data_IF_801776133722
#
_entry.id   IF_801776133722
#
_cell.length_a   1.000
_cell.length_b   1.000
_cell.length_c   1.000
_cell.angle_alpha   90.00
_cell.angle_beta   90.00
_cell.angle_gamma   90.00
#
_symmetry.space_group_name_H-M   'P 1'
#
loop_
_entity.id
_entity.type
_entity.pdbx_description
1 polymer ?
#
# COMPACT_ATOMS: atom_id res chain seq x y z
N UNK A 1 2.43 -25.77 -72.74
CA UNK A 1 2.97 -24.86 -73.84
C UNK A 1 2.79 -23.64 -73.34
N UNK A 2 3.93 -23.07 -73.37
CA UNK A 2 4.35 -21.60 -73.20
C UNK A 2 5.41 -21.19 -72.63
N UNK A 3 6.31 -21.41 -73.24
CA UNK A 3 7.89 -20.81 -72.93
C UNK A 3 7.61 -18.98 -72.27
N UNK A 4 8.31 -19.18 -71.05
CA UNK A 4 9.03 -17.39 -71.61
C UNK A 4 10.49 -17.22 -71.00
N UNK A 5 11.28 -16.60 -72.03
CA UNK A 5 12.60 -16.83 -71.81
C UNK A 5 13.13 -16.04 -70.52
N UNK A 6 14.44 -16.70 -69.89
CA UNK A 6 15.73 -15.63 -68.86
C UNK A 6 16.07 -14.10 -69.89
N UNK A 7 15.91 -12.75 -68.86
CA UNK A 7 16.61 -12.09 -69.53
C UNK A 7 17.90 -12.10 -67.66
N UNK A 8 18.54 -12.12 -68.21
CA UNK A 8 20.28 -11.57 -66.85
C UNK A 8 20.68 -10.41 -67.45
N UNK A 9 20.17 -9.46 -66.49
CA UNK A 9 21.13 -8.43 -66.41
C UNK A 9 22.29 -8.15 -65.24
N UNK A 10 23.37 -8.37 -65.36
CA UNK A 10 24.39 -8.18 -64.31
C UNK A 10 24.72 -6.65 -64.59
N UNK A 11 24.02 -6.30 -63.30
CA UNK A 11 24.37 -4.93 -62.34
C UNK A 11 25.62 -4.98 -61.89
N UNK A 12 26.66 -4.39 -61.97
CA UNK A 12 27.94 -4.00 -61.18
C UNK A 12 27.93 -3.10 -60.12
N UNK A 13 27.03 -3.42 -59.05
CA UNK A 13 27.45 -2.25 -57.86
C UNK A 13 28.47 -2.17 -57.10
N UNK A 14 29.15 -0.89 -57.45
CA UNK A 14 30.41 -0.89 -56.52
C UNK A 14 30.07 -0.18 -55.09
N UNK A 15 30.95 -1.53 -54.37
CA UNK A 15 30.54 -1.01 -53.09
C UNK A 15 31.44 0.09 -52.58
N UNK A 16 31.06 1.08 -52.35
CA UNK A 16 31.98 1.95 -51.83
C UNK A 16 32.23 2.17 -50.03
N UNK A 17 32.99 1.25 -49.55
CA UNK A 17 33.29 0.93 -47.97
C UNK A 17 33.82 2.30 -47.52
N UNK A 18 33.47 2.94 -46.76
CA UNK A 18 33.09 4.51 -45.98
C UNK A 18 33.61 3.78 -44.80
N UNK A 19 35.19 3.55 -44.52
CA UNK A 19 35.17 3.00 -43.19
C UNK A 19 34.91 4.24 -42.02
N UNK A 20 34.07 4.19 -41.41
CA UNK A 20 33.76 5.19 -40.17
C UNK A 20 35.11 4.76 -39.41
N UNK A 21 36.12 5.65 -39.12
CA UNK A 21 36.69 5.48 -38.05
C UNK A 21 35.92 5.98 -36.74
N UNK A 22 35.67 5.71 -35.84
CA UNK A 22 35.03 5.75 -34.59
C UNK A 22 35.65 6.21 -33.47
N UNK A 23 36.07 7.36 -33.04
CA UNK A 23 37.04 7.61 -32.46
C UNK A 23 36.60 7.28 -31.19
N UNK A 24 37.40 6.19 -30.21
CA UNK A 24 36.62 6.04 -28.68
C UNK A 24 36.49 7.53 -27.79
N UNK A 25 35.38 8.32 -27.60
CA UNK A 25 34.87 9.08 -27.07
C UNK A 25 34.96 8.73 -26.03
N UNK A 26 36.38 9.18 -24.65
CA UNK A 26 36.20 8.60 -22.92
C UNK A 26 34.74 8.57 -23.09
N UNK A 27 34.04 8.08 -21.59
CA UNK A 27 33.19 8.29 -21.19
C UNK A 27 33.57 9.22 -20.19
N UNK A 28 32.67 10.57 -20.48
CA UNK A 28 32.57 11.67 -19.48
C UNK A 28 32.10 10.95 -18.42
N UNK A 29 32.46 10.92 -17.39
CA UNK A 29 32.49 10.42 -16.12
C UNK A 29 31.75 11.65 -15.88
N UNK A 30 29.77 12.01 -15.57
CA UNK A 30 28.97 12.68 -15.33
C UNK A 30 29.35 13.25 -13.87
N UNK A 31 29.94 13.55 -13.05
CA UNK A 31 30.35 14.07 -11.84
C UNK A 31 28.98 14.11 -11.55
N UNK A 32 28.53 13.07 -10.38
CA UNK A 32 27.43 13.85 -9.54
C UNK A 32 27.02 14.60 -9.37
N UNK A 33 26.07 15.58 -9.46
CA UNK A 33 26.27 16.97 -8.73
C UNK A 33 25.77 16.14 -7.54
N UNK A 34 26.79 16.91 -6.42
CA UNK A 34 26.65 16.68 -5.26
C UNK A 34 25.10 17.10 -4.98
N UNK A 35 24.77 15.96 -4.56
CA UNK A 35 23.34 16.29 -3.22
C UNK A 35 23.80 17.46 -2.54
N UNK A 36 22.72 18.36 -3.04
CA UNK A 36 23.14 19.76 -2.19
C UNK A 36 22.97 19.12 -0.66
N UNK A 37 23.67 19.48 0.12
CA UNK A 37 23.67 19.36 1.45
C UNK A 37 22.35 20.58 1.88
N UNK A 38 21.76 19.57 2.39
CA UNK A 38 20.39 20.50 3.34
C UNK A 38 21.32 21.08 4.38
N UNK A 39 20.67 22.22 4.34
CA UNK A 39 21.73 23.07 5.56
C UNK A 39 20.76 22.26 6.88
N UNK A 40 21.30 22.00 7.55
CA UNK A 40 20.67 21.55 8.49
C UNK A 40 20.34 22.66 9.67
N UNK A 41 19.19 22.86 9.29
CA UNK A 41 18.92 23.69 11.22
C UNK A 41 17.30 23.31 11.11
N UNK A 42 17.71 21.68 11.66
CA UNK A 42 16.43 21.06 12.21
C UNK A 42 16.99 21.07 13.65
N UNK A 43 16.93 22.11 14.16
CA UNK A 43 16.59 22.23 15.50
C UNK A 43 14.66 22.46 15.99
N UNK A 44 14.48 21.25 15.62
CA UNK A 44 13.27 20.87 16.41
C UNK A 44 12.39 19.30 16.10
N UNK A 45 13.01 18.37 16.35
CA UNK A 45 13.31 16.82 16.46
C UNK A 45 11.60 16.88 15.85
N UNK A 46 11.02 15.90 15.51
CA UNK A 46 9.84 15.27 14.88
C UNK A 46 10.77 14.53 14.05
N UNK A 47 11.12 13.41 14.31
CA UNK A 47 11.64 12.11 13.27
C UNK A 47 10.51 12.10 12.22
N UNK A 48 10.35 12.39 11.01
CA UNK A 48 9.99 11.76 9.91
C UNK A 48 8.73 12.11 9.15
N UNK A 49 8.90 13.43 8.89
CA UNK A 49 7.92 14.21 8.76
C UNK A 49 7.83 14.19 7.04
N UNK A 50 8.05 13.01 6.60
CA UNK A 50 8.32 12.50 4.99
C UNK A 50 6.75 12.10 4.34
N UNK A 51 5.55 11.88 5.93
CA UNK A 51 4.49 11.53 5.31
C UNK A 51 3.49 12.87 5.72
N UNK A 52 4.17 13.67 5.70
CA UNK A 52 2.75 14.89 5.56
C UNK A 52 2.36 15.29 4.49
N UNK A 53 0.94 15.53 4.82
CA UNK A 53 0.03 15.20 3.66
C UNK A 53 0.11 16.69 2.65
N UNK A 54 0.03 16.72 1.78
CA UNK A 54 0.62 17.11 0.21
C UNK A 54 -0.60 18.17 -0.31
N UNK A 55 -0.23 19.24 -0.72
CA UNK A 55 -1.53 19.75 -2.19
C UNK A 55 -1.52 19.07 -3.27
N UNK A 56 -1.94 20.13 -3.59
CA UNK A 56 -2.44 19.91 -5.48
C UNK A 56 -0.92 19.82 -6.29
N UNK A 57 0.37 19.44 -5.72
CA UNK A 57 1.29 19.95 -6.20
C UNK A 57 2.67 18.46 -5.22
N UNK A 58 2.11 17.68 -4.56
CA UNK A 58 2.95 17.00 -3.77
C UNK A 58 3.68 18.24 -2.67
N UNK A 59 3.31 19.36 -2.94
CA UNK A 59 3.48 20.36 -1.52
C UNK A 59 3.45 20.03 -0.15
N UNK A 60 3.95 19.79 0.69
CA UNK A 60 3.63 19.69 1.99
C UNK A 60 2.94 20.41 2.69
N UNK A 61 1.50 19.94 3.14
CA UNK A 61 0.38 20.85 3.91
C UNK A 61 1.05 21.53 5.09
N UNK A 62 0.17 22.50 5.54
CA UNK A 62 1.27 23.00 6.52
C UNK A 62 -0.44 22.76 7.73
N UNK A 63 0.82 21.88 8.30
CA UNK A 63 0.34 21.31 9.66
C UNK A 63 -1.07 21.43 9.69
N UNK A 64 -1.82 20.66 11.60
CA UNK A 64 -2.74 19.77 11.73
C UNK A 64 -3.94 21.27 11.47
N UNK A 65 -3.19 22.21 11.07
CA UNK A 65 -4.58 23.97 10.55
C UNK A 65 -5.39 23.24 9.47
N UNK A 66 -5.32 22.49 9.31
CA UNK A 66 -6.13 22.02 8.11
C UNK A 66 -7.09 21.71 8.47
N UNK A 67 -7.50 21.29 9.52
CA UNK A 67 -9.10 20.42 10.35
C UNK A 67 -8.72 21.07 11.17
N UNK A 68 -8.35 21.98 11.71
CA UNK A 68 -8.64 22.54 12.85
C UNK A 68 -10.15 23.96 12.54
N UNK A 69 -11.04 24.21 13.31
CA UNK A 69 -12.10 25.00 12.99
C UNK A 69 -13.07 25.00 12.16
N UNK A 70 -12.96 23.95 11.36
CA UNK A 70 -13.99 23.02 10.59
C UNK A 70 -15.50 23.01 11.39
N UNK A 71 -16.04 23.77 10.90
CA UNK A 71 -17.61 23.73 12.06
C UNK A 71 -17.89 21.62 10.85
N UNK A 72 -18.51 21.34 11.54
CA UNK A 72 -18.97 20.12 11.22
C UNK A 72 -20.17 20.20 10.77
N UNK A 73 -20.01 19.73 8.99
CA UNK A 73 -21.21 19.99 8.26
C UNK A 73 -21.92 18.18 7.95
N UNK A 74 -23.40 18.44 8.07
CA UNK A 74 -23.95 16.92 7.84
C UNK A 74 -23.42 15.99 6.57
N UNK A 75 -23.31 14.92 6.62
CA UNK A 75 -22.66 14.26 6.15
C UNK A 75 -23.76 14.04 4.85
N UNK A 76 -23.51 13.63 3.48
CA UNK A 76 -23.82 13.52 2.42
C UNK A 76 -24.63 12.14 2.12
N UNK A 77 -25.93 11.50 2.42
CA UNK A 77 -26.00 10.26 2.25
C UNK A 77 -25.74 9.36 1.42
N UNK A 78 -25.62 8.02 1.42
CA UNK A 78 -24.82 6.75 0.80
C UNK A 78 -23.65 7.68 -0.54
N UNK A 79 -22.86 8.45 0.47
CA UNK A 79 -21.41 8.93 -0.53
C UNK A 79 -20.45 9.01 0.49
N UNK A 80 -19.59 8.12 -0.60
CA UNK A 80 -17.94 8.01 0.53
C UNK A 80 -17.03 8.80 0.01
N UNK A 81 -17.70 9.40 -1.22
CA UNK A 81 -16.80 10.15 -2.32
C UNK A 81 -15.75 11.34 -1.54
N UNK A 82 -14.15 10.99 -2.25
CA UNK A 82 -12.95 12.10 -1.36
C UNK A 82 -12.17 11.42 -1.72
N UNK A 83 -10.87 11.99 -1.24
CA UNK A 83 -9.42 11.78 -0.42
C UNK A 83 -9.08 11.59 0.98
N UNK A 84 -9.17 10.65 1.18
CA UNK A 84 -9.30 10.86 2.89
C UNK A 84 -8.06 10.24 3.74
N UNK A 85 -7.28 11.00 4.65
CA UNK A 85 -5.86 10.44 5.51
C UNK A 85 -6.64 10.25 6.98
N UNK A 86 -5.77 8.98 7.37
CA UNK A 86 -5.76 8.67 8.59
C UNK A 86 -4.61 9.08 9.53
N UNK A 87 -3.88 10.30 8.79
CA UNK A 87 -2.77 10.54 9.56
C UNK A 87 -3.19 11.70 10.56
N UNK A 88 -3.98 12.20 10.07
CA UNK A 88 -4.27 13.61 10.71
C UNK A 88 -4.72 13.79 12.13
N UNK A 89 -4.85 12.56 12.70
CA UNK A 89 -4.77 12.60 14.39
C UNK A 89 -3.16 11.91 14.96
N UNK A 90 -2.27 12.07 13.93
CA UNK A 90 -1.42 11.79 14.80
C UNK A 90 -0.68 10.40 14.92
N UNK A 91 -1.57 9.49 14.29
CA UNK A 91 -0.96 8.02 14.22
C UNK A 91 0.27 7.94 13.20
N UNK A 92 1.26 7.63 14.13
CA UNK A 92 2.61 7.40 13.64
C UNK A 92 2.08 5.94 12.66
N UNK A 93 2.17 6.34 11.57
CA UNK A 93 2.34 5.17 9.91
C UNK A 93 3.33 4.03 10.88
N UNK A 94 4.30 4.36 11.38
CA UNK A 94 4.87 3.09 11.82
C UNK A 94 4.99 2.37 13.10
N UNK A 95 3.76 2.80 13.90
CA UNK A 95 3.43 2.23 14.81
C UNK A 95 1.44 1.31 14.43
N UNK A 96 1.43 1.85 13.47
CA UNK A 96 -0.17 2.08 12.94
C UNK A 96 -1.36 2.47 13.79
N UNK A 97 -2.58 2.72 13.59
CA UNK A 97 -3.68 3.45 13.94
C UNK A 97 -4.22 3.22 15.91
N UNK A 98 -4.22 3.85 16.15
CA UNK A 98 -4.01 3.98 17.88
C UNK A 98 -5.23 2.52 18.10
N UNK A 99 -6.10 2.52 17.57
CA UNK A 99 -6.82 1.61 17.68
C UNK A 99 -6.55 -0.09 17.33
N UNK A 100 -5.64 0.14 16.67
CA UNK A 100 -5.24 -1.12 16.27
C UNK A 100 -3.77 -1.99 16.91
N UNK A 101 -4.43 -2.56 17.19
CA UNK A 101 -3.50 -3.74 18.52
C UNK A 101 -2.46 -4.39 18.17
N UNK A 102 -1.92 -3.81 17.21
CA UNK A 102 -0.40 -4.55 17.12
C UNK A 102 0.27 -3.48 16.68
N UNK A 103 0.58 -2.24 17.64
CA UNK A 103 1.49 -1.29 17.65
C UNK A 103 2.43 -2.04 19.11
N UNK A 104 3.68 -2.28 18.89
CA UNK A 104 4.36 -2.72 19.60
C UNK A 104 3.92 -3.04 21.42
N UNK A 105 3.51 -2.16 21.35
CA UNK A 105 3.00 -2.12 22.83
C UNK A 105 0.98 -2.48 22.83
N UNK A 106 0.74 -2.64 21.91
CA UNK A 106 -0.77 -3.29 22.16
C UNK A 106 -0.45 -4.67 22.73
N UNK A 107 -1.95 -4.65 24.17
CA UNK A 107 -2.40 -5.65 24.44
C UNK A 107 -3.85 -5.63 24.52
N UNK A 108 -4.66 -6.75 24.67
CA UNK A 108 -4.17 -8.37 24.33
C UNK A 108 -3.58 -8.00 23.05
N UNK A 109 -2.65 -9.34 22.44
CA UNK A 109 -2.73 -10.25 21.39
C UNK A 109 -3.73 -10.13 20.68
N UNK A 110 -4.23 -11.18 19.22
CA UNK A 110 -5.46 -11.38 18.62
C UNK A 110 -5.46 -12.63 19.12
N UNK A 111 -7.08 -12.92 19.02
CA UNK A 111 -6.95 -14.86 19.83
C UNK A 111 -6.00 -15.63 18.70
N UNK A 112 -5.11 -16.09 19.20
CA UNK A 112 -4.17 -16.90 18.02
C UNK A 112 -4.62 -17.91 18.02
N UNK A 113 -5.06 -19.00 16.96
CA UNK A 113 -4.84 -20.45 17.24
C UNK A 113 -3.38 -21.15 17.49
N UNK A 114 -3.49 -22.39 17.90
CA UNK A 114 -2.02 -23.05 18.09
C UNK A 114 -1.45 -22.88 16.32
N UNK A 115 -1.53 -22.89 15.05
CA UNK A 115 -1.30 -22.79 14.10
C UNK A 115 -0.97 -21.21 13.97
N UNK A 116 -1.83 -20.13 14.25
CA UNK A 116 -1.53 -18.80 13.98
C UNK A 116 -0.67 -18.02 14.66
N UNK A 117 0.01 -19.08 16.10
CA UNK A 117 1.08 -18.66 16.62
C UNK A 117 2.26 -19.31 16.08
N UNK A 118 2.36 -20.65 15.52
CA UNK A 118 3.26 -21.10 14.66
C UNK A 118 3.47 -20.26 13.45
N UNK A 119 2.71 -19.87 12.77
CA UNK A 119 2.52 -19.06 11.63
C UNK A 119 3.00 -17.38 11.92
N UNK A 120 3.13 -17.12 12.99
CA UNK A 120 2.99 -15.26 13.34
C UNK A 120 4.92 -15.67 13.72
N UNK A 121 5.13 -16.91 14.50
CA UNK A 121 6.66 -17.03 14.94
C UNK A 121 7.17 -17.38 13.19
N UNK A 122 7.19 -17.52 12.33
CA UNK A 122 7.61 -17.94 11.34
C UNK A 122 8.28 -16.46 10.46
N UNK A 123 6.82 -15.99 10.90
CA UNK A 123 6.93 -13.84 10.77
C UNK A 123 7.91 -13.34 10.77
N UNK A 124 9.16 -12.97 10.38
CA UNK A 124 10.29 -12.24 10.97
C UNK A 124 10.04 -10.91 10.85
N UNK A 125 9.02 -9.79 11.42
CA UNK A 125 9.30 -8.52 11.34
C UNK A 125 9.90 -7.42 12.02
N UNK A 126 10.09 -6.51 10.95
CA UNK A 126 11.19 -5.61 11.36
C UNK A 126 10.61 -4.49 12.51
N UNK A 127 8.65 -4.46 12.81
CA UNK A 127 8.98 -3.88 14.11
C UNK A 127 7.69 -4.93 14.73
N UNK A 128 7.06 -4.03 15.70
CA UNK A 128 7.22 -4.95 17.18
C UNK A 128 7.79 -5.38 18.09
N UNK A 129 7.42 -5.93 18.91
CA UNK A 129 7.87 -6.84 20.70
C UNK A 129 8.66 -8.08 19.55
N UNK A 130 8.48 -8.87 19.09
CA UNK A 130 9.33 -9.78 18.52
C UNK A 130 9.91 -9.45 17.23
N UNK A 131 10.22 -7.73 16.88
CA UNK A 131 11.01 -7.54 16.11
C UNK A 131 12.67 -8.21 15.85
N UNK A 132 12.87 -8.53 14.55
CA UNK A 132 13.95 -9.09 14.12
C UNK A 132 14.74 -7.84 13.69
N UNK A 133 16.63 -8.39 13.55
CA UNK A 133 17.34 -7.26 12.94
C UNK A 133 17.02 -6.94 11.32
N UNK A 134 16.94 -5.83 10.72
CA UNK A 134 17.03 -5.72 9.90
C UNK A 134 17.11 -6.86 8.27
N UNK A 135 18.33 -7.26 8.47
CA UNK A 135 19.29 -8.36 7.65
C UNK A 135 18.00 -9.55 8.07
N UNK A 136 17.37 -9.95 9.25
CA UNK A 136 16.51 -11.32 9.21
C UNK A 136 15.30 -11.18 8.43
N UNK A 137 14.57 -9.94 8.32
CA UNK A 137 13.44 -9.19 8.14
C UNK A 137 12.80 -10.27 6.70
N UNK A 138 11.76 -11.05 7.09
CA UNK A 138 11.19 -11.40 5.77
C UNK A 138 9.66 -11.10 5.10
N UNK A 139 9.43 -9.67 5.32
CA UNK A 139 8.42 -9.02 4.92
C UNK A 139 8.47 -9.47 3.77
N UNK A 140 7.32 -9.86 3.21
CA UNK A 140 6.82 -9.61 1.32
C UNK A 140 7.22 -7.89 0.93
N UNK A 141 6.90 -7.62 1.60
CA UNK A 141 7.09 -5.80 1.53
C UNK A 141 8.37 -5.46 1.09
N UNK A 142 9.25 -5.94 1.44
CA UNK A 142 10.50 -5.65 1.30
C UNK A 142 11.04 -6.25 0.29
N UNK A 143 9.99 -7.21 -0.99
CA UNK A 143 10.92 -7.42 -1.75
C UNK A 143 9.64 -6.96 -2.95
N UNK A 144 8.91 -6.00 -2.45
CA UNK A 144 8.03 -5.40 -3.64
C UNK A 144 6.89 -5.94 -3.80
N UNK A 145 6.89 -7.41 -3.10
CA UNK A 145 5.49 -7.98 -3.16
C UNK A 145 3.82 -6.98 -2.91
N UNK A 146 2.99 -7.47 -3.48
CA UNK A 146 2.03 -6.40 -3.15
C UNK A 146 1.37 -6.28 -1.45
N UNK A 147 1.23 -5.14 -0.66
CA UNK A 147 0.97 -5.17 0.79
C UNK A 147 -0.08 -6.21 0.48
N UNK A 148 -1.09 -6.82 -0.17
CA UNK A 148 -2.20 -7.02 0.01
C UNK A 148 -3.26 -6.80 0.86
N UNK A 149 -4.89 -7.36 1.08
CA UNK A 149 -6.20 -6.76 2.14
C UNK A 149 -5.85 -7.86 3.04
N UNK A 150 -6.19 -7.51 4.33
CA UNK A 150 -6.38 -6.13 4.89
C UNK A 150 -5.18 -5.15 5.06
N UNK A 151 -4.41 -5.60 4.78
CA UNK A 151 -2.85 -5.01 5.57
C UNK A 151 -2.84 -3.41 4.73
N UNK A 152 -3.37 -3.29 3.39
CA UNK A 152 -3.62 -1.93 3.16
C UNK A 152 -4.35 -1.06 3.93
N UNK A 153 -4.91 -1.37 4.38
CA UNK A 153 -6.36 -0.27 5.35
C UNK A 153 -5.52 -0.47 7.23
N UNK A 154 -5.28 -1.92 7.18
CA UNK A 154 -4.65 -1.89 8.62
C UNK A 154 -3.05 -1.36 8.75
N UNK A 155 -2.43 -1.28 7.69
CA UNK A 155 -0.88 -0.43 7.64
C UNK A 155 -0.55 0.16 6.64
N UNK A 156 -0.23 1.24 6.81
CA UNK A 156 0.33 1.85 5.33
C UNK A 156 -0.82 2.66 4.92
N UNK A 157 -2.05 3.07 5.60
CA UNK A 157 -2.95 3.98 5.56
C UNK A 157 -2.28 5.52 5.25
N UNK A 158 -2.15 5.97 4.00
CA UNK A 158 -1.80 7.15 3.22
C UNK A 158 -2.81 7.62 2.73
N UNK A 159 -2.82 8.58 2.51
CA UNK A 159 -3.89 9.54 1.40
C UNK A 159 -4.58 7.90 0.63
N UNK A 160 -5.84 8.07 0.60
CA UNK A 160 -6.90 7.21 0.00
C UNK A 160 -8.25 7.83 -0.41
N UNK A 161 -8.48 7.55 -2.30
CA UNK A 161 -9.16 8.24 -2.64
C UNK A 161 -10.40 7.24 -2.57
N UNK A 162 -11.52 7.51 -2.70
CA UNK A 162 -13.09 6.45 -2.64
C UNK A 162 -13.58 7.64 -4.01
N UNK A 163 -13.45 6.40 -5.01
CA UNK A 163 -14.86 6.90 -6.35
C UNK A 163 -16.01 5.70 -5.73
N UNK A 164 -17.31 6.60 -6.17
CA UNK A 164 -18.34 5.60 -5.99
C UNK A 164 -19.01 6.09 -7.86
N UNK A 165 -19.29 4.33 -8.29
CA UNK A 165 -20.24 4.47 -9.69
C UNK A 165 -21.41 3.64 -8.87
N UNK A 166 -22.82 3.55 -9.96
CA UNK A 166 -23.56 3.07 -9.33
C UNK A 166 -23.68 1.13 -9.33
N UNK A 167 -22.53 0.66 -10.05
CA UNK A 167 -22.30 -0.76 -9.84
C UNK A 167 -21.11 -1.11 -8.72
N UNK A 168 -20.57 -0.23 -8.80
CA UNK A 168 -19.19 -0.62 -7.41
C UNK A 168 -18.51 0.63 -6.77
N UNK A 169 -17.67 1.06 -5.98
CA UNK A 169 -16.79 1.82 -5.23
C UNK A 169 -15.29 1.39 -5.46
N UNK A 170 -14.18 2.00 -6.25
CA UNK A 170 -13.16 2.33 -6.35
C UNK A 170 -12.56 2.71 -5.10
N UNK A 171 -11.65 2.41 -4.42
CA UNK A 171 -10.88 2.16 -3.25
C UNK A 171 -9.23 2.24 -4.14
N UNK A 172 -9.01 3.57 -3.85
CA UNK A 172 -7.40 3.98 -4.41
C UNK A 172 -6.35 4.47 -3.29
N UNK A 173 -5.17 3.75 -3.00
CA UNK A 173 -4.84 3.54 -1.67
C UNK A 173 -3.21 4.42 -2.47
N UNK A 174 -2.71 5.78 -2.09
CA UNK A 174 -1.67 5.99 -2.41
C UNK A 174 -0.48 5.06 -2.06
N UNK A 175 -0.27 4.37 -1.03
CA UNK A 175 0.84 3.69 -1.14
C UNK A 175 0.59 2.19 -2.17
N UNK A 176 1.63 2.07 -2.37
CA UNK A 176 1.64 1.02 -3.78
C UNK A 176 0.84 1.71 -5.00
N UNK A 177 0.30 2.52 -4.91
CA UNK A 177 -0.98 3.04 -6.13
C UNK A 177 -1.43 1.60 -6.38
N UNK A 178 -1.81 1.61 -5.88
CA UNK A 178 -3.23 0.17 -6.00
C UNK A 178 -4.43 0.46 -5.50
N UNK A 179 -5.22 -0.32 -6.27
CA UNK A 179 -6.71 0.32 -6.29
C UNK A 179 -7.90 -0.87 -6.01
N UNK A 180 -8.77 -1.45 -5.03
CA UNK A 180 -9.58 -1.94 -4.61
C UNK A 180 -10.73 -1.49 -5.57
N UNK A 181 -11.67 -2.87 -6.19
CA UNK A 181 -13.47 -2.69 -6.26
C UNK A 181 -14.20 -3.34 -5.15
N UNK A 182 -15.07 -2.51 -4.75
CA UNK A 182 -16.01 -3.06 -3.99
C UNK A 182 -17.45 -2.94 -4.93
N UNK A 183 -18.08 -4.44 -5.16
CA UNK A 183 -18.95 -4.28 -5.95
C UNK A 183 -19.99 -3.93 -5.06
N UNK A 184 -20.56 -3.13 -5.56
CA UNK A 184 -22.44 -2.95 -5.08
C UNK A 184 -23.71 -3.51 -6.20
N UNK A 185 -23.85 -4.00 -6.80
CA UNK A 185 -24.68 -4.47 -7.86
C UNK A 185 -25.56 -5.66 -7.10
N UNK A 186 -25.20 -6.27 -5.93
CA UNK A 186 -25.98 -6.48 -5.33
C UNK A 186 -25.57 -8.81 -5.75
N UNK A 187 -23.98 -8.33 -6.54
CA UNK A 187 -23.84 -10.28 -6.86
C UNK A 187 -23.14 -10.54 -5.38
N UNK A 188 -23.06 -11.52 -5.63
CA UNK A 188 -22.19 -12.74 -4.01
C UNK A 188 -20.67 -13.07 -4.13
N UNK A 189 -20.33 -12.80 -2.88
CA UNK A 189 -18.96 -13.45 -2.96
C UNK A 189 -19.02 -14.82 -3.29
N UNK A 190 -17.45 -14.89 -3.89
CA UNK A 190 -17.50 -16.06 -4.91
C UNK A 190 -17.07 -17.34 -3.94
N UNK A 191 -17.62 -18.72 -3.92
CA UNK A 191 -17.29 -19.52 -2.98
C UNK A 191 -16.53 -20.70 -2.63
N UNK A 192 -15.70 -20.30 -4.13
CA UNK A 192 -14.35 -21.17 -3.70
C UNK A 192 -13.23 -19.86 -4.66
N UNK A 193 -12.71 -18.72 -4.10
CA UNK A 193 -12.44 -17.82 -5.02
C UNK A 193 -11.01 -18.51 -5.33
N UNK A 194 -10.32 -17.64 -6.38
CA UNK A 194 -8.74 -18.14 -6.95
C UNK A 194 -8.03 -17.04 -6.13
N UNK A 195 -7.18 -16.87 -5.38
CA UNK A 195 -6.06 -16.30 -4.21
C UNK A 195 -6.28 -14.69 -5.51
N UNK A 196 -6.16 -13.54 -4.87
CA UNK A 196 -5.95 -12.35 -5.11
C UNK A 196 -5.02 -11.94 -4.25
N UNK A 197 -4.17 -10.54 -4.30
CA UNK A 197 -3.88 -10.12 -3.25
C UNK A 197 -4.59 -8.77 -2.48
N UNK A 198 -5.62 -8.73 -3.24
CA UNK A 198 -6.91 -7.66 -2.40
C UNK A 198 -7.87 -8.44 -2.74
N UNK A 199 -8.32 -9.78 -2.89
CA UNK A 199 -9.27 -10.52 -2.92
C UNK A 199 -10.48 -9.94 -3.53
N UNK A 200 -11.59 -10.22 -2.94
CA UNK A 200 -12.89 -9.75 -3.96
C UNK A 200 -13.98 -9.16 -2.98
N UNK A 201 -14.40 -8.12 -3.37
CA UNK A 201 -14.91 -7.48 -2.26
C UNK A 201 -16.55 -7.21 -2.70
N UNK A 202 -17.62 -7.58 -1.79
CA UNK A 202 -18.65 -6.95 -1.96
C UNK A 202 -19.14 -5.68 -0.95
N UNK A 203 -20.16 -5.03 -1.23
CA UNK A 203 -20.65 -3.85 -0.25
C UNK A 203 -21.76 -3.57 -0.49
N UNK A 204 -22.45 -2.89 0.83
CA UNK A 204 -23.91 -2.50 0.59
C UNK A 204 -24.03 -1.54 1.40
N UNK A 205 -24.89 -0.45 1.52
CA UNK A 205 -25.44 0.15 2.47
C UNK A 205 -26.33 -0.52 3.18
N UNK A 206 -25.69 -0.10 4.86
CA UNK A 206 -26.88 -0.74 5.60
C UNK A 206 -27.93 1.01 5.97
N UNK A 207 -27.21 1.49 6.19
CA UNK A 207 -27.95 2.98 6.37
C UNK A 207 -27.69 4.29 5.13
N UNK A 208 -28.07 5.44 5.55
CA UNK A 208 -27.79 6.07 4.47
C UNK A 208 -26.27 7.25 5.27
N UNK A 209 -25.59 6.19 6.37
CA UNK A 209 -24.32 6.67 6.21
C UNK A 209 -23.29 5.69 6.49
N UNK A 210 -23.66 4.28 6.98
CA UNK A 210 -23.09 3.65 7.19
C UNK A 210 -23.39 1.87 5.80
N UNK A 211 -21.72 1.91 5.30
CA UNK A 211 -21.73 1.09 4.37
C UNK A 211 -20.48 0.15 4.99
N UNK A 212 -21.10 -1.23 4.84
CA UNK A 212 -20.31 -2.08 4.93
C UNK A 212 -20.01 -3.34 3.47
N UNK A 213 -18.89 -3.47 4.15
CA UNK A 213 -17.78 -4.36 3.00
C UNK A 213 -17.39 -5.78 3.52
N UNK A 214 -17.77 -6.71 2.75
CA UNK A 214 -17.38 -8.33 2.60
C UNK A 214 -16.09 -8.60 1.51
N UNK A 215 -15.06 -9.26 1.94
CA UNK A 215 -13.85 -9.58 1.77
C UNK A 215 -13.43 -10.83 1.90
N UNK A 216 -13.23 -11.66 0.76
CA UNK A 216 -12.96 -12.96 1.34
C UNK A 216 -11.62 -13.52 -0.41
N UNK A 217 -10.94 -14.35 0.02
CA UNK A 217 -10.33 -15.21 -1.02
C UNK A 217 -8.93 -14.08 -1.75
N UNK A 218 -8.33 -13.63 -0.25
CA UNK A 218 -7.03 -13.17 -0.18
C UNK A 218 -6.01 -14.05 -0.07
N UNK A 219 -4.71 -13.55 -0.73
CA UNK A 219 -3.52 -14.35 -0.79
C UNK A 219 -2.86 -14.37 0.88
N UNK A 220 -2.63 -15.08 1.38
CA UNK A 220 -1.98 -16.00 2.88
C UNK A 220 -0.68 -15.89 1.91
N UNK A 221 0.23 -15.30 0.95
CA UNK A 221 1.55 -14.96 1.09
C UNK A 221 1.54 -13.52 1.63
N UNK A 222 0.57 -12.71 1.92
CA UNK A 222 0.15 -11.39 2.65
C UNK A 222 0.27 -11.87 4.32
N UNK A 223 0.59 -10.28 4.93
CA UNK A 223 0.37 -10.30 6.54
C UNK A 223 -1.20 -9.59 6.56
N UNK A 224 -1.31 -9.04 7.72
CA UNK A 224 -2.40 -8.63 8.24
C UNK A 224 -1.73 -7.19 8.53
N UNK A 225 -0.30 -6.97 8.63
CA UNK A 225 0.42 -5.86 9.24
C UNK A 225 1.59 -5.76 8.72
N UNK A 226 2.36 -4.89 9.93
CA UNK A 226 3.82 -5.03 9.58
C UNK A 226 4.44 -5.58 10.56
N UNK A 227 4.01 -5.73 11.79
CA UNK A 227 4.23 -6.91 12.71
C UNK A 227 4.39 -8.40 12.67
N UNK A 228 3.63 -8.86 11.20
CA UNK A 228 3.95 -9.83 10.69
C UNK A 228 2.53 -11.01 11.14
N UNK A 229 1.57 -10.05 11.65
CA UNK A 229 0.64 -11.38 11.75
C UNK A 229 -0.19 -11.60 10.88
N UNK A 230 -0.19 -13.47 10.96
CA UNK A 230 -0.82 -13.87 9.59
C UNK A 230 -2.20 -14.27 9.08
N UNK A 231 -2.64 -14.52 8.16
CA UNK A 231 -3.85 -14.68 8.11
C UNK A 231 -3.41 -15.92 6.98
N UNK A 232 -5.12 -16.83 6.62
CA UNK A 232 -5.10 -17.95 5.93
C UNK A 232 -6.03 -17.83 4.55
N UNK A 233 -6.20 -18.95 3.88
CA UNK A 233 -7.28 -18.13 2.39
C UNK A 233 -8.65 -18.94 2.87
N UNK A 234 -8.95 -18.77 3.91
CA UNK A 234 -10.18 -19.17 4.74
C UNK A 234 -10.75 -17.39 5.62
N UNK A 235 -9.40 -16.40 5.22
CA UNK A 235 -9.93 -14.93 5.34
C UNK A 235 -11.12 -14.57 5.20
N UNK A 236 -11.87 -14.12 6.13
CA UNK A 236 -13.03 -13.32 5.92
C UNK A 236 -12.65 -11.81 6.43
N UNK A 237 -12.50 -10.85 5.64
CA UNK A 237 -13.06 -9.41 6.42
C UNK A 237 -14.05 -8.68 6.60
N UNK A 238 -14.69 -8.21 7.35
CA UNK A 238 -15.53 -7.00 7.30
C UNK A 238 -15.38 -5.63 7.51
N UNK A 239 -15.59 -4.89 6.90
CA UNK A 239 -15.48 -3.57 6.93
C UNK A 239 -16.56 -3.10 7.30
N UNK A 240 -16.52 -1.75 8.17
CA UNK A 240 -17.76 -1.19 8.21
C UNK A 240 -17.06 0.80 8.18
N UNK A 241 -18.06 1.33 7.48
CA UNK A 241 -17.32 2.79 6.89
C UNK A 241 -18.87 3.69 7.32
N UNK A 242 -18.44 4.37 8.23
CA UNK A 242 -19.29 4.97 9.37
C UNK A 242 -19.31 6.63 8.85
N UNK A 243 -20.15 7.47 7.92
CA UNK A 243 -19.56 9.03 7.58
C UNK A 243 -20.87 9.89 8.69
N UNK A 244 -19.80 9.79 9.81
CA UNK A 244 -20.84 10.88 10.95
C UNK A 244 -21.15 12.50 10.33
N UNK A 245 -19.89 12.62 9.80
CA UNK A 245 -19.95 14.17 8.91
C UNK A 245 -19.70 14.21 7.83
N UNK A 246 -19.94 15.48 7.41
CA UNK A 246 -19.20 15.45 5.60
C UNK A 246 -17.30 15.02 5.53
N UNK A 247 -16.72 15.84 6.76
CA UNK A 247 -15.63 15.77 6.89
C UNK A 247 -15.15 14.34 7.03
N UNK A 248 -15.46 13.48 7.76
CA UNK A 248 -15.15 12.36 8.84
C UNK A 248 -15.43 11.17 8.15
N UNK A 249 -14.58 10.07 8.18
CA UNK A 249 -15.37 8.90 7.99
C UNK A 249 -13.91 7.93 9.09
N UNK A 250 -15.11 7.21 10.15
CA UNK A 250 -14.85 6.49 10.84
C UNK A 250 -14.91 4.82 9.85
N UNK A 251 -13.79 3.89 9.94
CA UNK A 251 -13.35 2.76 9.20
C UNK A 251 -13.03 1.78 10.75
N UNK A 252 -13.97 0.42 10.57
CA UNK A 252 -13.80 -0.51 11.41
C UNK A 252 -13.48 -1.89 11.41
N UNK A 253 -12.46 -2.36 10.98
CA UNK A 253 -12.12 -3.84 10.49
C UNK A 253 -12.06 -5.22 11.24
N UNK A 254 -13.36 -5.93 10.81
CA UNK A 254 -13.24 -6.88 11.85
C UNK A 254 -12.59 -8.31 10.97
N UNK A 255 -11.66 -9.11 11.83
CA UNK A 255 -10.78 -10.24 10.96
C UNK A 255 -11.76 -11.37 11.57
N UNK A 256 -12.34 -12.29 10.38
CA UNK A 256 -12.40 -13.62 10.75
C UNK A 256 -11.81 -14.64 9.94
N UNK A 257 -10.99 -15.33 10.52
CA UNK A 257 -10.32 -16.32 9.80
C UNK A 257 -10.02 -17.89 11.08
N UNK A 258 -10.83 -18.55 11.00
CA UNK A 258 -10.95 -19.63 11.87
C UNK A 258 -9.37 -20.68 11.90
N UNK A 259 -8.93 -20.96 10.94
CA UNK A 259 -7.81 -21.28 10.98
C UNK A 259 -6.60 -20.87 11.88
N UNK A 260 -6.41 -19.66 11.51
CA UNK A 260 -5.07 -18.66 12.14
C UNK A 260 -5.53 -18.24 14.05
N UNK A 261 -7.05 -17.76 13.85
CA UNK A 261 -7.73 -17.39 14.83
C UNK A 261 -8.94 -18.01 15.66
N UNK A 262 -8.72 -18.48 17.08
CA UNK A 262 -10.24 -18.81 17.63
C UNK A 262 -11.33 -18.21 17.99
N UNK A 263 -11.46 -16.98 17.46
CA UNK A 263 -12.78 -16.32 16.84
C UNK A 263 -12.98 -14.85 16.42
N UNK A 264 -13.47 -14.56 15.49
CA UNK A 264 -13.41 -13.28 14.97
C UNK A 264 -12.66 -11.90 15.96
N UNK A 265 -12.16 -11.46 15.46
CA UNK A 265 -11.58 -9.98 16.40
C UNK A 265 -11.83 -8.56 15.53
N UNK A 266 -11.65 -7.35 16.63
CA UNK A 266 -11.93 -6.35 15.56
C UNK A 266 -10.37 -5.51 15.22
N UNK A 267 -9.89 -5.92 14.24
CA UNK A 267 -8.37 -5.05 14.18
C UNK A 267 -7.81 -3.63 14.11
N UNK A 268 -8.97 -2.73 13.91
CA UNK A 268 -9.41 -1.34 13.75
C UNK A 268 -10.86 -1.12 14.39
N UNK A 269 -10.59 -0.29 15.31
CA UNK A 269 -11.88 0.04 15.85
C UNK A 269 -12.02 1.41 15.60
N UNK A 270 -13.55 1.64 14.44
CA UNK A 270 -13.45 3.35 14.26
C UNK A 270 -12.67 4.31 13.89
N UNK A 271 -11.32 3.97 13.27
CA UNK A 271 -10.24 4.77 12.80
C UNK A 271 -10.51 5.98 12.09
N UNK A 272 -10.67 7.48 12.68
CA UNK A 272 -10.86 8.27 12.19
C UNK A 272 -10.39 8.39 11.20
N UNK A 273 -10.68 9.05 10.08
CA UNK A 273 -10.17 9.41 8.36
C UNK A 273 -10.66 10.52 8.01
N UNK A 274 -9.75 11.62 7.93
CA UNK A 274 -9.97 13.01 7.44
C UNK A 274 -10.45 13.21 6.14
N UNK A 275 -11.49 14.12 5.85
CA UNK A 275 -11.34 14.59 4.34
C UNK A 275 -10.45 15.68 4.13
N UNK A 276 -9.97 15.13 2.72
CA UNK A 276 -8.72 16.08 1.93
C UNK A 276 -9.11 16.84 1.32
N UNK A 277 -8.21 18.09 0.96
CA UNK A 277 -9.12 19.39 0.14
C UNK A 277 -9.22 18.61 -1.15
N UNK A 278 -10.34 18.91 -2.10
CA UNK A 278 -10.85 18.26 -3.20
C UNK A 278 -9.55 18.17 -4.00
N UNK A 279 -8.30 19.61 -4.07
CA UNK A 279 -7.54 19.25 -4.89
C UNK A 279 -6.01 18.86 -4.83
N UNK A 280 -6.36 17.92 -3.54
CA UNK A 280 -5.10 17.10 -2.86
C UNK A 280 -5.00 16.31 -4.20
N UNK A 281 -3.02 16.14 -4.26
CA UNK A 281 -2.54 15.38 -5.15
C UNK A 281 -1.99 14.31 -4.36
N UNK A 282 -2.28 13.24 -4.57
CA UNK A 282 -2.06 12.01 -3.64
C UNK A 282 -0.35 11.50 -3.78
N UNK A 283 -0.30 11.84 -5.24
CA UNK A 283 1.08 11.48 -5.43
C UNK A 283 1.31 10.65 -5.67
N UNK A 284 2.87 9.82 -6.35
CA UNK A 284 3.06 8.89 -6.36
C UNK A 284 3.97 7.57 -5.73
N UNK A 285 3.72 6.62 -4.54
CA UNK A 285 4.49 5.82 -3.91
C UNK A 285 4.55 4.55 -4.25
N UNK A 286 5.75 4.35 -5.28
CA UNK A 286 5.91 3.26 -6.45
C UNK A 286 6.94 2.31 -5.61
N UNK A 287 6.74 0.97 -5.06
CA UNK A 287 8.18 0.32 -5.08
C UNK A 287 8.81 0.24 -6.19
N UNK A 288 10.25 0.09 -6.18
CA UNK A 288 11.21 -0.32 -7.06
C UNK A 288 11.88 -1.64 -6.19
N UNK A 289 11.71 -2.78 -7.51
CA UNK A 289 12.31 -4.11 -6.65
C UNK A 289 13.92 -4.07 -6.98
N UNK A 290 14.60 -2.91 -7.73
CA UNK A 290 15.64 -3.23 -8.27
C UNK A 290 16.45 -1.92 -7.06
N UNK A 291 15.83 -0.94 -6.83
CA UNK A 291 16.41 -0.35 -5.69
C UNK A 291 16.08 -1.00 -4.22
N UNK A 292 15.36 -1.47 -3.74
CA UNK A 292 15.09 -2.85 -2.80
C UNK A 292 16.24 -3.93 -3.02
N UNK A 293 16.19 -4.35 -3.86
CA UNK A 293 17.78 -5.34 -4.34
C UNK A 293 19.00 -4.39 -3.87
N UNK A 294 19.38 -3.22 -4.39
CA UNK A 294 20.37 -2.74 -3.89
C UNK A 294 20.57 -2.12 -2.55
N UNK A 295 19.56 -1.63 -1.86
CA UNK A 295 19.29 -1.61 -0.32
C UNK A 295 19.62 -2.79 0.30
N UNK A 296 19.26 -4.20 0.09
CA UNK A 296 19.44 -5.44 1.02
C UNK A 296 20.94 -5.63 0.55
N UNK A 297 21.72 -5.35 -0.61
CA UNK A 297 23.09 -5.76 -0.40
C UNK A 297 24.04 -5.03 0.02
N UNK A 298 23.18 -3.17 0.05
CA UNK A 298 24.19 -2.43 0.81
C UNK A 298 24.33 -2.51 2.00
N UNK A 299 22.99 -2.86 2.37
CA UNK A 299 22.47 -2.49 4.53
C UNK A 299 22.10 -3.50 4.63
N UNK A 300 21.23 -4.58 4.28
CA UNK A 300 20.60 -5.22 5.07
C UNK A 300 21.45 -7.04 4.90
N UNK A 301 22.22 -6.98 3.93
CA UNK A 301 22.65 -8.15 3.89
C UNK A 301 24.46 -8.44 4.54
N UNK A 302 25.16 -7.22 5.28
CA UNK A 302 26.22 -6.88 5.62
C UNK A 302 25.94 -7.19 7.20
N UNK A 303 24.35 -6.57 7.49
CA UNK A 303 23.93 -6.83 9.02
C UNK A 303 23.52 -7.71 9.35
N UNK A 304 22.86 -8.71 8.45
CA UNK A 304 22.73 -10.26 9.08
C UNK A 304 23.78 -11.35 8.82
N UNK A 305 25.13 -10.60 8.60
CA UNK A 305 26.52 -11.55 8.43
C UNK A 305 27.15 -11.19 10.24
N UNK A 306 27.08 -10.14 10.51
CA UNK A 306 27.59 -9.69 12.05
C UNK A 306 26.63 -10.32 12.95
N UNK A 307 25.58 -11.46 13.01
CA UNK A 307 24.95 -11.61 13.73
C UNK A 307 24.98 -13.24 13.94
N UNK A 308 26.22 -13.75 13.52
CA UNK A 308 27.06 -15.38 13.46
C UNK A 308 27.95 -15.57 14.15
#
# INVERSE_FOLDING_TARGET
MVNCRMFSTIGLFAVVVSVLVVSPVPPTLHSQSAVPKQSGDSQNGNNGDWWVSHDKWNTPLPDKSVYKDKKPAPAPPRDLSGTWDGLAEGGTQAKGPKEFPDDASHKPDPPYSALGKAARMRNKAGEGEEQVAVGDVNDPVDSCDPLGFPRSDLFSLKAMAIAQTPNYVLWLNQYYNVYRTIWTDGRELPKNPVPRYYGYSVGHWEDDYTFVVETVGTDERTWLDNVGRPHSSDLRVVERLHRPSRDILELTVTIDDPKMYTKPWVASNKLTLHLLPADFDMGEMICSPSEMSEYKKLVADPVAGDSK
#
